data_IF_460511999543
#
_entry.id   IF_460511999543
#
_cell.length_a   1.000
_cell.length_b   1.000
_cell.length_c   1.000
_cell.angle_alpha   90.00
_cell.angle_beta   90.00
_cell.angle_gamma   90.00
#
_symmetry.space_group_name_H-M   'P 1'
#
loop_
_entity.id
_entity.type
_entity.pdbx_description
1 polymer ?
#
# COMPACT_ATOMS: atom_id res chain seq x y z
N UNK A 1 5.58 -7.00 -9.21
CA UNK A 1 3.99 -7.69 -8.78
C UNK A 1 3.50 -6.25 -7.66
N UNK A 2 3.17 -5.29 -8.07
CA UNK A 2 2.42 -4.32 -7.34
C UNK A 2 0.81 -4.58 -7.42
N UNK A 3 0.18 -4.56 -6.58
CA UNK A 3 -1.30 -4.90 -5.69
C UNK A 3 -1.51 -6.32 -6.82
N UNK A 4 -0.72 -6.87 -6.94
CA UNK A 4 -1.05 -8.72 -6.99
C UNK A 4 -1.63 -8.61 -5.56
N UNK A 5 -2.84 -9.79 -5.89
CA UNK A 5 -3.04 -10.63 -4.27
C UNK A 5 -2.00 -11.43 -3.59
N UNK A 6 -2.08 -11.38 -2.15
CA UNK A 6 -0.94 -12.19 -1.43
C UNK A 6 -2.20 -13.22 -0.75
N UNK A 7 -3.29 -12.55 -0.11
CA UNK A 7 -4.17 -13.42 0.75
C UNK A 7 -5.74 -12.57 0.76
N UNK A 8 -6.70 -13.89 0.39
CA UNK A 8 -7.71 -13.35 0.43
C UNK A 8 -8.83 -14.17 1.41
N UNK A 9 -9.72 -13.75 1.79
CA UNK A 9 -10.77 -14.71 2.40
C UNK A 9 -12.14 -13.95 2.44
N UNK A 10 -13.17 -14.05 3.14
CA UNK A 10 -14.27 -13.11 3.27
C UNK A 10 -14.12 -12.40 4.35
N UNK A 11 -13.04 -11.87 5.39
CA UNK A 11 -12.77 -11.30 6.70
C UNK A 11 -11.51 -10.59 6.11
N UNK A 12 -10.69 -10.88 5.79
CA UNK A 12 -9.36 -10.07 5.25
C UNK A 12 -9.05 -10.12 4.13
N UNK A 13 -8.26 -9.08 3.62
CA UNK A 13 -7.50 -8.96 2.38
C UNK A 13 -5.95 -8.48 2.28
N UNK A 14 -5.04 -8.66 2.07
CA UNK A 14 -3.92 -8.89 1.83
C UNK A 14 -3.23 -8.51 0.13
N UNK A 15 -2.75 -7.10 -0.01
CA UNK A 15 -1.98 -7.12 -1.45
C UNK A 15 -0.68 -6.63 -1.33
N UNK A 16 0.51 -7.42 -1.93
CA UNK A 16 1.61 -7.19 -2.46
C UNK A 16 1.57 -5.93 -2.41
N UNK A 17 2.81 -4.72 -1.65
CA UNK A 17 2.60 -3.40 -1.66
C UNK A 17 4.55 -4.07 -2.43
N UNK A 18 5.39 -4.25 -1.53
CA UNK A 18 6.76 -4.36 -2.78
C UNK A 18 7.34 -5.51 -1.63
N UNK A 19 8.13 -5.98 -2.55
CA UNK A 19 9.15 -7.41 -2.35
C UNK A 19 10.32 -7.09 -2.16
N UNK A 20 11.25 -7.02 -1.04
CA UNK A 20 12.67 -7.11 -0.58
C UNK A 20 13.50 -8.06 -1.01
N UNK A 21 12.63 -9.21 -0.84
CA UNK A 21 13.68 -10.25 -1.04
C UNK A 21 12.80 -11.68 -1.24
N UNK A 22 13.25 -12.48 -2.06
CA UNK A 22 12.74 -13.20 -3.37
C UNK A 22 13.21 -14.63 -3.32
N UNK A 23 12.87 -15.88 -3.26
CA UNK A 23 13.86 -16.95 -3.89
C UNK A 23 11.87 -17.18 -4.96
N UNK A 24 12.07 -18.93 -4.37
CA UNK A 24 10.96 -19.14 -5.21
C UNK A 24 9.64 -18.74 -4.43
N UNK A 25 9.44 -18.09 -3.78
CA UNK A 25 8.32 -17.40 -2.80
C UNK A 25 8.98 -15.73 -2.26
N UNK A 26 7.92 -15.28 -1.99
CA UNK A 26 8.56 -14.09 -1.03
C UNK A 26 8.89 -14.57 -0.02
N UNK A 27 10.27 -14.01 0.04
CA UNK A 27 10.30 -14.03 1.64
C UNK A 27 10.23 -13.01 2.83
N UNK A 28 10.52 -12.16 2.45
CA UNK A 28 10.47 -10.60 3.14
C UNK A 28 9.93 -9.59 2.34
N UNK A 29 8.67 -9.19 2.93
CA UNK A 29 7.73 -8.33 1.54
C UNK A 29 7.19 -6.87 2.64
N UNK A 30 6.70 -6.39 1.90
CA UNK A 30 5.44 -5.49 2.83
C UNK A 30 4.07 -5.27 1.86
N UNK A 31 3.11 -5.83 2.70
CA UNK A 31 1.78 -5.80 1.98
C UNK A 31 1.02 -4.52 2.62
N UNK A 32 -0.48 -4.25 2.33
CA UNK A 32 -1.52 -3.45 2.29
C UNK A 32 -2.61 -4.35 2.79
N UNK A 33 -3.36 -3.93 3.40
CA UNK A 33 -5.01 -4.58 3.61
C UNK A 33 -6.09 -3.73 3.28
N UNK A 34 -7.49 -3.98 3.37
CA UNK A 34 -8.62 -2.92 2.78
C UNK A 34 -8.35 -1.25 3.54
N UNK A 35 -7.95 -1.67 4.48
CA UNK A 35 -7.44 0.06 5.06
C UNK A 35 -6.57 0.62 4.50
N UNK A 36 -5.52 0.33 4.04
CA UNK A 36 -3.97 0.28 3.47
C UNK A 36 -3.23 0.50 4.85
N UNK A 37 -3.49 -0.22 5.70
CA UNK A 37 -2.86 -0.21 7.00
C UNK A 37 -1.31 -0.91 6.22
N UNK A 38 -0.06 -0.91 6.51
CA UNK A 38 0.77 -1.41 6.33
C UNK A 38 1.38 -2.73 7.42
N UNK A 39 1.72 -3.56 6.70
CA UNK A 39 2.41 -5.38 7.04
C UNK A 39 3.71 -5.43 6.30
N UNK A 40 4.71 -5.51 7.72
CA UNK A 40 5.86 -6.39 7.38
C UNK A 40 5.63 -7.77 7.21
N UNK A 41 6.03 -8.80 6.10
CA UNK A 41 6.01 -10.03 6.06
C UNK A 41 7.12 -10.92 6.07
N UNK A 42 7.50 -11.97 6.69
CA UNK A 42 8.35 -12.71 6.91
C UNK A 42 8.31 -14.27 6.56
N UNK A 43 8.68 -15.03 5.38
CA UNK A 43 8.18 -16.33 5.41
C UNK A 43 9.13 -17.34 6.56
N UNK A 44 8.61 -17.51 7.86
CA UNK A 44 9.02 -18.20 8.40
C UNK A 44 9.29 -20.07 8.64
N UNK A 45 8.37 -20.27 7.93
CA UNK A 45 8.41 -22.30 7.68
C UNK A 45 8.20 -22.36 6.30
N UNK A 46 8.99 -23.08 5.39
CA UNK A 46 8.34 -23.76 3.84
C UNK A 46 8.87 -24.98 4.16
N UNK A 47 9.30 -25.89 5.27
CA UNK A 47 9.46 -27.04 4.98
C UNK A 47 8.06 -27.93 4.95
N UNK A 48 7.24 -27.53 5.83
CA UNK A 48 6.06 -28.64 5.61
C UNK A 48 4.89 -27.75 5.22
N UNK A 49 4.50 -26.65 5.69
CA UNK A 49 3.57 -25.56 4.86
C UNK A 49 4.74 -24.35 4.89
N UNK A 50 4.11 -23.53 3.83
CA UNK A 50 4.59 -22.25 3.64
C UNK A 50 3.54 -21.52 4.83
N UNK A 51 4.47 -20.89 5.48
CA UNK A 51 3.97 -19.75 6.88
C UNK A 51 4.71 -18.71 6.77
N UNK A 52 3.41 -17.71 6.81
CA UNK A 52 4.46 -16.09 6.61
C UNK A 52 3.62 -15.61 8.02
N UNK A 53 4.38 -14.93 8.90
CA UNK A 53 3.57 -13.57 9.83
C UNK A 53 4.15 -12.64 9.54
N UNK A 54 3.02 -12.01 9.69
CA UNK A 54 3.00 -10.33 9.05
C UNK A 54 2.74 -9.84 10.42
N UNK A 55 3.58 -8.48 10.75
CA UNK A 55 3.64 -7.80 11.95
C UNK A 55 3.13 -6.53 11.17
N UNK A 56 2.33 -5.42 11.97
CA UNK A 56 2.00 -4.17 11.42
C UNK A 56 3.20 -3.00 11.40
N UNK A 57 3.23 -2.28 10.78
CA UNK A 57 4.42 -1.58 10.10
C UNK A 57 4.30 -0.31 9.97
N UNK A 58 4.92 0.63 9.32
CA UNK A 58 5.13 1.89 8.84
C UNK A 58 6.12 2.12 7.39
N UNK A 59 5.43 2.72 6.48
CA UNK A 59 6.66 3.16 5.64
C UNK A 59 7.84 4.20 6.54
N UNK A 60 7.84 4.80 7.39
CA UNK A 60 9.10 5.10 8.22
C UNK A 60 9.94 3.76 8.73
N UNK A 61 9.53 2.89 9.61
CA UNK A 61 9.72 1.97 10.08
C UNK A 61 10.60 0.77 8.70
N UNK A 62 9.72 0.75 7.46
CA UNK A 62 10.26 0.03 6.51
C UNK A 62 11.66 0.76 6.19
N UNK A 63 11.37 2.00 6.25
CA UNK A 63 12.71 3.13 5.34
C UNK A 63 14.02 2.42 6.94
N UNK A 64 13.47 2.84 7.83
CA UNK A 64 14.84 2.81 8.89
C UNK A 64 15.37 1.04 8.76
N UNK A 65 14.67 0.00 8.24
CA UNK A 65 14.83 -1.10 7.99
C UNK A 65 15.79 -0.92 6.53
N UNK A 66 15.83 -0.77 5.66
CA UNK A 66 16.24 -0.86 4.29
C UNK A 66 17.61 0.86 5.15
N UNK A 67 17.70 1.38 5.59
CA UNK A 67 18.67 2.14 6.21
C UNK A 67 19.72 1.45 7.06
N UNK A 68 19.57 0.59 7.88
CA UNK A 68 20.31 -0.10 8.52
C UNK A 68 19.89 0.36 9.91
N UNK A 69 18.98 1.20 10.31
CA UNK A 69 18.90 1.87 11.63
C UNK A 69 18.17 0.62 12.72
N UNK A 70 17.27 -0.19 12.59
CA UNK A 70 16.67 -0.91 13.05
C UNK A 70 16.76 -2.17 12.30
N UNK A 71 16.74 -3.69 13.56
CA UNK A 71 16.81 -4.35 12.77
C UNK A 71 15.23 -4.98 12.04
N UNK A 72 15.44 -6.89 11.69
CA UNK A 72 14.62 -6.83 10.61
C UNK A 72 13.63 -7.07 11.89
N UNK A 73 14.01 -7.70 13.45
CA UNK A 73 13.61 -7.84 14.27
C UNK A 73 12.81 -7.40 15.48
N UNK A 74 13.25 -5.77 15.05
CA UNK A 74 12.64 -5.29 15.96
C UNK A 74 11.46 -4.27 15.49
N UNK A 75 11.38 -4.36 14.31
CA UNK A 75 10.37 -3.72 13.70
C UNK A 75 9.08 -4.87 14.20
N UNK A 76 9.11 -6.38 13.97
CA UNK A 76 8.26 -7.13 14.76
C UNK A 76 7.47 -7.03 16.27
N UNK A 77 8.79 -6.88 17.12
CA UNK A 77 8.34 -6.47 18.35
C UNK A 77 7.82 -5.12 18.74
N UNK A 78 7.25 -4.20 17.51
CA UNK A 78 7.13 -2.80 18.08
C UNK A 78 5.60 -3.08 17.58
N UNK A 79 5.22 -4.21 17.03
CA UNK A 79 3.77 -4.84 16.57
C UNK A 79 2.88 -5.09 17.98
N UNK A 80 1.91 -4.80 18.24
CA UNK A 80 0.60 -4.85 19.14
C UNK A 80 -0.22 -6.48 18.09
N UNK A 81 -0.02 -6.29 16.75
CA UNK A 81 -1.47 -6.94 16.25
C UNK A 81 -0.20 -7.75 14.88
N UNK A 82 -0.65 -9.08 14.93
CA UNK A 82 0.24 -10.00 13.94
C UNK A 82 -0.95 -10.75 13.12
N UNK A 83 -0.36 -11.20 12.04
CA UNK A 83 -1.47 -12.35 10.93
C UNK A 83 -0.21 -13.08 10.77
N UNK A 84 -1.22 -14.55 10.96
CA UNK A 84 0.07 -15.84 10.44
C UNK A 84 -1.10 -16.30 9.90
N UNK A 85 -0.30 -16.14 8.25
CA UNK A 85 -0.83 -16.81 7.14
C UNK A 85 -0.22 -18.28 6.64
N UNK A 86 -0.68 -19.65 6.92
CA UNK A 86 0.14 -20.50 6.21
C UNK A 86 -0.90 -21.29 5.35
N UNK A 87 -0.17 -21.34 4.10
CA UNK A 87 -0.02 -22.26 3.15
C UNK A 87 0.44 -23.84 3.07
N UNK A 88 -0.86 -24.96 2.81
CA UNK A 88 -0.56 -26.27 3.00
C UNK A 88 -1.53 -26.77 1.91
N UNK A 89 -1.41 -27.56 1.11
CA UNK A 89 -2.19 -28.68 -0.46
C UNK A 89 -3.63 -27.94 -0.51
N UNK A 90 -2.86 -26.54 -1.14
CA UNK A 90 -3.88 -25.49 -1.29
C UNK A 90 -5.36 -25.16 -0.50
N UNK A 91 -4.49 -25.37 0.42
CA UNK A 91 -5.53 -24.57 1.75
C UNK A 91 -4.89 -23.31 2.27
N UNK A 92 -4.92 -22.11 1.99
CA UNK A 92 -4.42 -20.64 2.69
C UNK A 92 -5.33 -20.36 4.03
N UNK A 93 -4.71 -20.31 5.07
CA UNK A 93 -5.58 -20.07 6.33
C UNK A 93 -4.86 -18.59 6.98
N UNK A 94 -5.64 -18.17 7.44
CA UNK A 94 -5.26 -16.92 8.20
C UNK A 94 -5.54 -16.63 9.52
N UNK A 95 -4.97 -16.38 10.53
CA UNK A 95 -5.09 -16.53 11.83
C UNK A 95 -4.49 -14.96 12.18
N UNK A 96 -5.11 -14.38 13.32
CA UNK A 96 -5.16 -12.98 14.36
C UNK A 96 -4.52 -13.30 15.24
N UNK A 97 -3.27 -12.98 15.48
CA UNK A 97 -2.62 -12.88 16.76
C UNK A 97 -2.43 -11.58 17.32
N UNK A 98 -1.74 -12.03 18.80
CA UNK A 98 -1.29 -10.89 20.20
C UNK A 98 0.34 -11.29 20.35
N UNK A 99 0.76 -9.96 21.24
CA UNK A 99 2.09 -10.36 21.56
C UNK A 99 2.00 -11.55 22.21
N UNK A 100 0.86 -12.23 23.05
CA UNK A 100 1.40 -13.47 23.79
C UNK A 100 0.87 -14.60 23.59
N UNK A 101 0.13 -14.34 22.07
CA UNK A 101 -0.24 -15.76 21.58
C UNK A 101 0.92 -15.96 20.38
N UNK A 102 1.47 -14.88 19.92
CA UNK A 102 2.55 -15.23 19.04
C UNK A 102 4.30 -15.95 18.83
N UNK A 103 4.49 -16.47 18.28
CA UNK A 103 5.86 -17.17 19.12
C UNK A 103 6.70 -16.66 18.15
N UNK A 104 7.82 -15.63 19.02
CA UNK A 104 8.84 -15.08 18.59
C UNK A 104 9.80 -15.41 18.08
N UNK A 105 9.71 -16.93 18.14
CA UNK A 105 11.14 -17.95 17.06
C UNK A 105 10.56 -17.75 15.39
N UNK A 106 9.40 -17.15 15.26
CA UNK A 106 9.07 -17.33 13.86
C UNK A 106 9.43 -15.89 13.11
N UNK A 107 9.75 -14.58 14.20
CA UNK A 107 10.44 -13.27 13.42
C UNK A 107 11.54 -13.36 12.70
N UNK A 108 11.87 -12.87 12.60
CA UNK A 108 13.37 -12.38 11.57
C UNK A 108 14.69 -12.61 12.46
N UNK A 109 16.05 -13.31 12.30
CA UNK A 109 16.91 -13.52 13.14
C UNK A 109 17.01 -12.41 14.12
N UNK A 110 16.94 -12.10 15.72
CA UNK A 110 17.54 -11.34 16.15
C UNK A 110 18.99 -10.65 16.46
N UNK A 111 19.24 -9.49 16.13
CA UNK A 111 20.27 -8.45 15.35
C UNK A 111 20.31 -8.27 14.38
N UNK A 112 19.75 -8.94 13.39
CA UNK A 112 20.04 -9.13 11.93
C UNK A 112 19.20 -7.98 10.92
N UNK A 113 19.98 -7.15 10.41
CA UNK A 113 19.91 -6.25 9.79
C UNK A 113 19.64 -6.56 8.18
N UNK A 114 18.54 -5.45 7.62
CA UNK A 114 18.50 -5.48 6.16
C UNK A 114 19.61 -5.24 5.42
N UNK A 115 20.35 -6.38 4.52
CA UNK A 115 21.74 -5.24 3.79
C UNK A 115 21.51 -5.15 2.39
N UNK A 116 20.23 -3.96 2.81
CA UNK A 116 19.91 -3.17 1.08
C UNK A 116 21.24 -2.56 0.40
N UNK A 117 21.74 -3.02 -0.80
CA UNK A 117 22.31 -2.22 -1.28
C UNK A 117 21.83 -0.80 -2.03
N UNK A 118 22.73 -0.31 -2.30
CA UNK A 118 22.48 1.42 -3.10
C UNK A 118 21.40 1.16 -3.80
N UNK A 119 20.94 0.33 -5.10
CA UNK A 119 20.11 -0.01 -5.46
C UNK A 119 18.51 -0.55 -5.29
N UNK A 120 18.82 -1.46 -4.47
CA UNK A 120 17.31 -1.43 -3.95
C UNK A 120 16.82 -0.65 -3.10
N UNK A 121 17.54 0.21 -2.36
CA UNK A 121 17.32 1.21 -1.25
C UNK A 121 17.04 2.78 -2.22
N UNK A 122 17.40 3.03 -3.31
CA UNK A 122 17.13 3.41 -4.81
C UNK A 122 15.53 3.25 -4.81
N UNK A 123 15.34 1.71 -5.47
CA UNK A 123 14.04 1.32 -5.77
C UNK A 123 13.10 1.52 -4.96
N UNK A 124 13.22 1.15 -4.18
CA UNK A 124 12.14 1.44 -2.43
C UNK A 124 12.04 2.88 -2.55
N UNK A 125 12.69 3.43 -2.49
CA UNK A 125 12.33 4.97 -2.44
C UNK A 125 11.85 5.55 -3.47
N UNK A 126 11.99 4.86 -4.78
CA UNK A 126 11.33 5.21 -5.86
C UNK A 126 9.50 4.65 -5.93
N UNK A 127 9.28 3.21 -5.50
CA UNK A 127 8.11 2.92 -5.17
C UNK A 127 7.57 3.80 -4.21
N UNK A 128 8.08 4.04 -2.72
CA UNK A 128 7.16 5.13 -1.77
C UNK A 128 6.79 6.03 -2.40
N UNK A 129 7.68 7.32 -3.51
CA UNK A 129 7.47 8.02 -4.02
C UNK A 129 6.42 8.09 -5.27
N UNK A 130 6.42 7.33 -5.64
CA UNK A 130 5.24 7.01 -6.37
C UNK A 130 3.23 6.92 -6.03
N UNK A 131 3.86 5.92 -4.98
CA UNK A 131 2.70 5.83 -4.17
C UNK A 131 1.98 6.92 -3.65
N UNK A 132 3.00 7.87 -2.93
CA UNK A 132 2.81 9.12 -2.34
C UNK A 132 2.14 10.31 -3.38
N UNK A 133 2.82 10.14 -4.51
CA UNK A 133 2.56 11.25 -5.50
C UNK A 133 0.81 10.62 -6.08
N UNK A 134 0.76 9.21 -6.55
CA UNK A 134 -0.57 8.64 -6.47
C UNK A 134 -1.62 9.43 -5.93
N UNK A 135 -1.35 9.19 -4.47
CA UNK A 135 -1.94 9.63 -3.63
C UNK A 135 -2.26 10.78 -3.08
N UNK A 136 -1.74 11.94 -3.66
CA UNK A 136 -1.89 13.41 -3.75
C UNK A 136 -2.70 13.39 -4.88
N UNK A 137 -2.89 12.94 -6.17
CA UNK A 137 -3.54 13.16 -7.60
C UNK A 137 -4.84 12.43 -7.31
N UNK A 138 -5.04 11.52 -6.39
CA UNK A 138 -6.32 11.04 -5.92
C UNK A 138 -6.91 11.88 -4.90
N UNK A 139 -6.14 12.75 -3.89
CA UNK A 139 -7.06 13.28 -3.00
C UNK A 139 -7.58 14.79 -3.51
N UNK A 140 -6.59 15.29 -4.51
CA UNK A 140 -7.29 16.33 -5.34
C UNK A 140 -8.50 16.28 -6.54
N UNK A 141 -8.10 14.68 -6.92
CA UNK A 141 -9.21 14.65 -7.82
C UNK A 141 -10.40 14.17 -6.95
N UNK A 142 -10.60 13.84 -5.86
CA UNK A 142 -11.46 13.75 -4.91
C UNK A 142 -12.13 14.77 -4.48
N UNK A 143 -11.51 15.40 -3.90
CA UNK A 143 -11.97 16.88 -3.58
C UNK A 143 -12.73 17.50 -4.48
N UNK A 144 -11.91 17.70 -5.79
CA UNK A 144 -12.92 18.46 -7.06
C UNK A 144 -14.06 17.84 -7.52
N UNK A 145 -13.89 16.48 -7.42
CA UNK A 145 -15.15 16.00 -7.33
C UNK A 145 -16.53 15.84 -6.32
N UNK A 146 -15.74 16.12 -4.65
CA UNK A 146 -16.92 16.64 -4.17
C UNK A 146 -17.14 18.64 -4.26
N UNK A 147 -16.40 18.88 -4.91
CA UNK A 147 -16.73 20.29 -4.77
C UNK A 147 -17.62 20.40 -6.50
N UNK A 148 -17.62 19.84 -7.25
CA UNK A 148 -18.37 20.36 -8.48
C UNK A 148 -19.99 19.14 -7.86
N UNK A 149 -19.97 18.05 -7.05
CA UNK A 149 -21.54 17.57 -6.77
C UNK A 149 -22.11 18.81 -5.40
N UNK A 150 -21.25 19.43 -4.58
CA UNK A 150 -21.81 20.44 -3.83
C UNK A 150 -22.44 21.68 -4.91
N UNK A 151 -21.78 21.87 -5.47
CA UNK A 151 -22.51 23.19 -6.99
C UNK A 151 -23.51 22.65 -7.51
N UNK A 152 -24.24 21.21 -7.27
CA UNK A 152 -25.27 21.05 -7.69
C UNK A 152 -26.56 20.73 -6.84
N UNK A 153 -26.78 21.94 -6.60
CA UNK A 153 -28.30 21.79 -6.00
C UNK A 153 -28.79 22.69 -7.09
N UNK A 154 -29.11 22.39 -8.30
CA UNK A 154 -30.06 23.18 -9.46
C UNK A 154 -31.47 22.80 -9.30
N UNK A 155 -32.82 23.67 -8.60
CA UNK A 155 -33.75 23.69 -8.28
C UNK A 155 -34.38 23.37 -9.90
N UNK A 156 -34.89 22.28 -9.97
CA UNK A 156 -35.87 22.23 -11.30
C UNK A 156 -37.23 23.08 -11.14
N UNK A 157 -36.73 23.95 -11.54
CA UNK A 157 -39.03 24.59 -12.10
C UNK A 157 -39.02 24.38 -13.19
N UNK A 158 -40.19 23.06 -13.52
CA UNK A 158 -40.42 22.47 -14.75
C UNK A 158 -41.42 23.44 -15.53
N UNK A 159 -41.02 24.50 -16.12
CA UNK A 159 -42.00 24.90 -16.64
C UNK A 159 -41.59 24.70 -18.50
N UNK A 160 -42.25 24.57 -19.68
CA UNK A 160 -42.37 23.74 -20.98
C UNK A 160 -42.14 24.35 -22.07
N UNK A 161 -41.61 23.77 -23.27
CA UNK A 161 -41.65 24.41 -24.45
C UNK A 161 -39.81 24.93 -25.31
N UNK A 162 -39.83 23.73 -26.02
CA UNK A 162 -40.06 23.86 -27.43
C UNK A 162 -38.64 24.62 -28.17
N UNK A 163 -37.82 23.43 -28.97
CA UNK A 163 -36.93 24.06 -30.05
C UNK A 163 -35.63 24.61 -30.23
N UNK A 164 -34.62 24.15 -30.70
CA UNK A 164 -33.12 24.01 -31.56
C UNK A 164 -32.48 25.41 -30.98
N UNK A 165 -31.46 25.31 -30.75
CA UNK A 165 -30.04 25.76 -31.56
C UNK A 165 -28.78 25.34 -31.07
N UNK A 166 -27.86 24.98 -31.54
CA UNK A 166 -26.69 25.27 -31.78
C UNK A 166 -25.74 24.80 -30.38
N UNK A 167 -24.48 23.30 -29.94
CA UNK A 167 -23.71 23.46 -29.46
C UNK A 167 -22.78 23.99 -29.66
N UNK A 168 -22.62 25.03 -28.74
CA UNK A 168 -21.57 25.93 -29.07
C UNK A 168 -20.34 24.90 -27.75
N UNK A 169 -18.90 24.75 -28.37
CA UNK A 169 -18.09 24.26 -27.73
C UNK A 169 -17.62 25.46 -27.76
N UNK A 170 -17.63 25.72 -26.07
CA UNK A 170 -16.31 26.37 -25.86
C UNK A 170 -15.05 25.99 -25.97
N UNK A 171 -14.13 26.50 -27.01
CA UNK A 171 -12.91 26.21 -27.10
C UNK A 171 -11.91 26.99 -25.57
N UNK A 172 -11.58 26.87 -24.80
CA UNK A 172 -10.87 27.25 -23.60
C UNK A 172 -9.15 27.87 -24.35
N UNK A 173 -8.75 28.95 -24.50
CA UNK A 173 -7.65 28.88 -24.78
C UNK A 173 -6.55 29.24 -23.50
N UNK A 174 -5.33 28.38 -23.45
CA UNK A 174 -4.64 28.56 -22.09
C UNK A 174 -3.43 29.16 -22.70
N UNK A 175 -3.14 30.68 -22.62
CA UNK A 175 -2.57 31.70 -22.57
C UNK A 175 -1.41 31.04 -21.22
N UNK A 176 -0.11 30.63 -22.29
CA UNK A 176 0.77 29.86 -21.47
C UNK A 176 1.41 31.53 -21.46
N UNK A 177 2.10 32.33 -20.03
CA UNK A 177 2.84 33.04 -19.82
C UNK A 177 4.04 32.51 -19.20
N UNK A 178 5.28 32.27 -19.99
CA UNK A 178 6.38 32.26 -19.58
C UNK A 178 6.93 33.72 -19.15
N UNK A 179 7.29 34.32 -18.23
CA UNK A 179 8.16 35.14 -17.49
C UNK A 179 9.42 34.95 -17.69
N UNK A 180 10.61 35.74 -18.02
CA UNK A 180 11.80 35.48 -18.03
C UNK A 180 12.38 35.91 -16.28
N UNK A 181 13.81 34.62 -16.28
CA UNK A 181 15.07 35.52 -15.93
C UNK A 181 16.24 34.76 -16.66
N UNK A 182 17.61 35.25 -16.61
CA UNK A 182 18.09 36.69 -17.10
C UNK A 182 19.33 36.16 -18.02
#
# INVERSE_FOLDING_TARGET
>A
MENKMFYQDEKKRFLYDYIFFETTNPIFFSCIDEKKDIYIATLCDDRKELRWILAKTSESQLMDIMKNKVTMYDVYLNSDIYYVITRKCNITKCQLCDDKSIDKLDFPTKGEYFEADDEELADYMTHINKKNNNNIYNEAFHKKKKFILQKGSIKTSHTNQDDNKDMEIATIDIEYNAFNAA
#
